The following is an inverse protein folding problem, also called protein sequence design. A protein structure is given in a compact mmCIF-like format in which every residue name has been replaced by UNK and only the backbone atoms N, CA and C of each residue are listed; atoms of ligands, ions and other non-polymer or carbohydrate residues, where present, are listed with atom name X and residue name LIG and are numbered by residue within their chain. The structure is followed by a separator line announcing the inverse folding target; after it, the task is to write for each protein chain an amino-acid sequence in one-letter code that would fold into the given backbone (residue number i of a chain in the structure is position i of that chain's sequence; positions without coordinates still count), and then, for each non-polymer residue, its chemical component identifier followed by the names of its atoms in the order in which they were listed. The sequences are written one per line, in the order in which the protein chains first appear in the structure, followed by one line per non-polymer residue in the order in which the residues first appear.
data_IF_442607699621
#
_entry.id   IF_442607699621
#
_cell.length_a   1.000
_cell.length_b   1.000
_cell.length_c   1.000
_cell.angle_alpha   90.00
_cell.angle_beta   90.00
_cell.angle_gamma   90.00
#
_symmetry.space_group_name_H-M   'P 1'
#
loop_
_entity.id
_entity.type
_entity.pdbx_description
1 polymer ?
#
# COMPACT_ATOMS: atom_id res chain seq x y z
N UNK A 1 -28.25 26.63 -4.83
CA UNK A 1 -27.96 25.30 -5.59
C UNK A 1 -26.57 25.11 -6.49
N UNK A 2 -25.71 24.20 -6.03
CA UNK A 2 -23.93 23.87 -6.51
C UNK A 2 -24.08 24.31 -8.17
N UNK A 3 -23.43 25.02 -8.91
CA UNK A 3 -23.71 24.91 -9.98
C UNK A 3 -22.00 24.38 -10.50
N UNK A 4 -22.44 24.03 -11.76
CA UNK A 4 -21.02 23.16 -12.50
C UNK A 4 -19.64 23.90 -12.74
N UNK A 5 -19.44 25.28 -12.64
CA UNK A 5 -18.76 26.09 -12.58
C UNK A 5 -18.04 25.98 -10.93
N UNK A 6 -19.03 26.28 -10.36
CA UNK A 6 -18.57 26.18 -8.80
C UNK A 6 -17.96 24.89 -8.23
N UNK A 7 -18.59 24.23 -9.18
CA UNK A 7 -18.26 22.13 -8.83
C UNK A 7 -16.67 22.37 -9.58
N UNK A 8 -16.61 22.56 -10.61
CA UNK A 8 -15.17 22.55 -11.13
C UNK A 8 -13.76 23.12 -10.41
N UNK A 9 -14.38 24.43 -10.04
CA UNK A 9 -13.55 24.79 -9.05
C UNK A 9 -13.32 24.64 -7.78
N UNK A 10 -13.94 24.14 -7.13
CA UNK A 10 -13.67 23.03 -6.01
C UNK A 10 -12.91 21.58 -6.18
N UNK A 11 -12.82 21.03 -7.65
CA UNK A 11 -12.29 20.24 -7.78
C UNK A 11 -10.85 20.30 -8.05
N UNK A 12 -10.51 21.59 -8.49
CA UNK A 12 -9.62 22.52 -9.48
C UNK A 12 -8.67 22.36 -7.53
N UNK A 13 -9.61 23.31 -6.91
CA UNK A 13 -8.63 23.63 -5.38
C UNK A 13 -8.51 22.41 -4.85
N UNK A 14 -9.13 21.27 -4.66
CA UNK A 14 -8.73 19.69 -4.32
C UNK A 14 -7.46 19.79 -4.73
N UNK A 15 -7.28 19.22 -6.42
CA UNK A 15 -6.44 18.96 -6.65
C UNK A 15 -4.83 19.42 -6.50
N UNK A 16 -4.99 21.00 -6.37
CA UNK A 16 -4.14 21.91 -5.78
C UNK A 16 -3.66 21.40 -4.27
N UNK A 17 -4.52 21.04 -3.51
CA UNK A 17 -3.99 21.63 -2.29
C UNK A 17 -3.40 19.85 -1.72
N UNK A 18 -4.02 18.73 -2.36
CA UNK A 18 -3.31 17.44 -2.53
C UNK A 18 -2.18 17.61 -3.33
N UNK A 19 -2.07 18.33 -4.36
CA UNK A 19 -0.73 18.04 -5.17
C UNK A 19 0.57 18.72 -4.66
N UNK A 20 0.18 19.85 -3.93
CA UNK A 20 1.14 20.91 -3.04
C UNK A 20 1.54 19.54 -1.97
N UNK A 21 1.19 19.26 -1.18
CA UNK A 21 1.03 18.29 -0.38
C UNK A 21 2.03 17.20 -0.21
N UNK A 22 1.67 16.35 -1.57
CA UNK A 22 2.61 15.51 -1.86
C UNK A 22 4.03 15.68 -2.61
N UNK A 23 3.90 17.25 -3.40
CA UNK A 23 4.89 17.59 -3.36
C UNK A 23 6.36 17.91 -2.05
N UNK A 24 5.70 18.74 -1.39
CA UNK A 24 6.66 19.03 0.02
C UNK A 24 6.92 17.45 0.62
N UNK A 25 5.48 16.67 1.33
CA UNK A 25 6.04 15.17 1.39
C UNK A 25 7.73 14.64 0.93
N UNK A 26 7.64 14.59 -0.34
CA UNK A 26 8.91 14.19 -1.41
C UNK A 26 9.96 15.22 -1.06
N UNK A 27 9.92 16.12 -1.02
CA UNK A 27 11.05 17.21 -0.60
C UNK A 27 11.49 16.85 0.64
N UNK A 28 10.90 17.05 1.58
CA UNK A 28 11.23 16.51 3.10
C UNK A 28 12.00 14.39 3.44
N UNK A 29 11.42 14.17 2.49
CA UNK A 29 11.70 12.48 2.34
C UNK A 29 13.48 13.20 2.00
N UNK A 30 13.05 13.48 0.69
CA UNK A 30 14.54 13.83 0.06
C UNK A 30 15.41 14.57 0.60
N UNK A 31 15.47 15.79 1.55
CA UNK A 31 15.99 16.23 2.98
C UNK A 31 16.92 15.55 3.85
N UNK A 32 15.65 14.45 4.24
CA UNK A 32 16.32 13.68 5.52
C UNK A 32 17.06 12.87 4.89
N UNK A 33 17.00 12.32 3.96
CA UNK A 33 18.24 11.40 3.02
C UNK A 33 19.52 11.51 2.74
N UNK A 34 19.15 13.55 2.40
CA UNK A 34 20.56 14.35 2.09
C UNK A 34 21.58 14.47 3.81
N UNK A 35 20.46 14.52 4.75
CA UNK A 35 20.94 14.87 5.68
C UNK A 35 21.17 13.94 6.88
N UNK A 36 21.22 12.53 6.04
CA UNK A 36 21.26 11.16 6.68
C UNK A 36 21.00 10.70 8.16
N UNK A 37 19.53 11.21 8.13
CA UNK A 37 18.56 11.18 9.36
C UNK A 37 17.52 10.76 9.00
N UNK A 38 17.41 9.74 9.45
CA UNK A 38 15.88 8.69 9.57
C UNK A 38 15.76 8.27 10.97
N UNK A 39 14.40 8.29 11.33
CA UNK A 39 13.56 7.68 12.44
C UNK A 39 13.20 5.78 12.09
N UNK A 40 12.94 5.36 12.68
CA UNK A 40 12.33 4.48 12.69
C UNK A 40 11.14 4.04 12.26
N UNK A 41 10.09 4.91 12.14
CA UNK A 41 9.04 5.43 11.57
C UNK A 41 8.87 6.07 9.55
N UNK A 42 10.57 6.49 9.14
CA UNK A 42 10.80 6.86 7.86
C UNK A 42 10.65 5.06 7.20
N UNK A 43 11.52 4.11 8.02
CA UNK A 43 11.40 2.46 7.65
C UNK A 43 10.20 2.01 7.09
N UNK A 44 9.45 2.48 8.11
CA UNK A 44 7.77 2.02 8.15
C UNK A 44 7.01 1.88 7.26
N UNK A 45 7.09 3.69 7.32
CA UNK A 45 6.89 4.67 6.22
C UNK A 45 7.16 4.20 4.92
N UNK A 46 8.52 3.85 4.29
CA UNK A 46 8.94 3.40 2.89
C UNK A 46 8.27 2.01 2.38
N UNK A 47 8.05 1.15 3.55
CA UNK A 47 7.29 0.10 2.90
C UNK A 47 6.12 -0.09 2.58
N UNK A 48 5.28 1.14 3.06
CA UNK A 48 3.87 1.28 2.67
C UNK A 48 3.63 2.35 1.92
N UNK A 49 4.55 3.74 1.93
CA UNK A 49 4.47 4.05 0.73
C UNK A 49 4.36 4.02 -0.78
N UNK A 50 2.85 4.55 -1.68
CA UNK A 50 2.39 4.15 -2.63
C UNK A 50 3.23 4.70 -3.81
N UNK A 51 3.66 4.07 -4.58
CA UNK A 51 4.68 3.83 -5.83
C UNK A 51 3.73 3.56 -7.24
N UNK A 52 4.07 3.82 -8.20
CA UNK A 52 4.16 3.49 -9.93
C UNK A 52 2.27 3.96 -9.74
N UNK A 53 1.96 2.83 -10.79
CA UNK A 53 0.08 2.82 -10.60
C UNK A 53 -0.54 3.25 -9.12
N UNK A 54 -0.18 2.29 -8.35
CA UNK A 54 -0.65 2.64 -6.80
C UNK A 54 -0.39 4.16 -6.22
N UNK A 55 0.01 4.75 -6.40
CA UNK A 55 0.10 6.27 -6.39
C UNK A 55 -0.42 7.28 -7.05
N UNK A 56 -1.43 6.80 -8.37
CA UNK A 56 -2.07 7.29 -9.03
C UNK A 56 -3.54 6.99 -8.56
N UNK A 57 -3.92 5.95 -8.38
CA UNK A 57 -5.07 5.67 -7.77
C UNK A 57 -5.21 6.14 -6.41
N UNK A 58 -4.38 6.25 -5.52
CA UNK A 58 -4.04 7.14 -4.09
C UNK A 58 -4.29 8.24 -4.08
N UNK A 59 -3.91 8.91 -5.44
CA UNK A 59 -3.96 9.93 -5.55
C UNK A 59 -5.36 10.73 -5.93
N UNK A 60 -5.89 9.76 -7.08
CA UNK A 60 -7.29 10.27 -7.60
C UNK A 60 -8.13 10.21 -6.30
N UNK A 61 -8.25 8.88 -5.57
CA UNK A 61 -8.84 8.98 -4.04
C UNK A 61 -8.74 10.38 -2.92
N UNK A 62 -7.69 10.62 -3.10
CA UNK A 62 -7.36 11.85 -1.97
C UNK A 62 -7.72 12.95 -2.60
N UNK A 63 -7.62 12.80 -4.21
CA UNK A 63 -8.92 14.20 -4.59
C UNK A 63 -10.21 14.09 -4.49
N UNK A 64 -10.55 13.14 -4.18
CA UNK A 64 -12.07 12.92 -4.52
C UNK A 64 -12.50 13.45 -2.62
N UNK A 65 -11.57 12.74 -1.56
CA UNK A 65 -11.99 13.05 -0.49
C UNK A 65 -11.84 14.23 0.09
N UNK A 66 -10.89 14.84 -0.59
CA UNK A 66 -10.56 16.36 -0.26
C UNK A 66 -11.27 17.38 -1.33
N UNK A 67 -12.13 17.10 -2.51
CA UNK A 67 -13.32 17.67 -2.94
C UNK A 67 -14.95 17.49 -2.11
N UNK A 68 -15.15 16.40 -1.99
CA UNK A 68 -16.33 16.31 -0.58
C UNK A 68 -15.76 16.56 0.52
N UNK A 69 -14.94 17.23 0.93
CA UNK A 69 -14.34 17.89 2.79
C UNK A 69 -14.79 19.25 2.36
N UNK A 70 -14.10 20.00 1.13
CA UNK A 70 -14.14 21.66 0.70
C UNK A 70 -15.90 21.64 0.02
N UNK A 71 -16.72 20.60 -0.24
CA UNK A 71 -17.96 20.73 -0.96
C UNK A 71 -18.93 20.69 0.55
N UNK A 72 -18.66 19.79 1.46
CA UNK A 72 -19.03 20.10 3.13
C UNK A 72 -18.78 21.15 3.71
N UNK A 73 -17.43 21.95 3.72
CA UNK A 73 -17.81 23.22 4.54
C UNK A 73 -17.80 23.99 3.50
N UNK A 74 -17.57 24.17 2.28
CA UNK A 74 -18.81 25.55 1.39
C UNK A 74 -20.12 25.17 1.11
N UNK A 75 -20.64 24.14 1.31
CA UNK A 75 -22.45 24.48 1.44
C UNK A 75 -22.90 24.22 2.62
N UNK A 76 -21.76 24.63 4.08
CA UNK A 76 -22.60 25.00 5.46
C UNK A 76 -24.18 25.47 5.69
N UNK A 77 -24.78 24.32 5.78
CA UNK A 77 -26.06 24.45 6.34
C UNK A 77 -26.71 25.27 7.63
N UNK A 78 -26.84 26.44 7.39
CA UNK A 78 -27.39 26.89 9.02
C UNK A 78 -27.84 25.86 9.58
N UNK A 79 -27.97 25.57 10.95
CA UNK A 79 -28.59 25.09 11.84
C UNK A 79 -28.59 22.97 11.59
N UNK A 80 -27.82 22.63 10.66
CA UNK A 80 -27.52 20.96 10.73
C UNK A 80 -26.30 20.78 11.27
N UNK A 81 -25.98 20.15 11.92
CA UNK A 81 -24.67 19.58 12.60
C UNK A 81 -24.03 18.73 11.87
N UNK A 82 -25.10 17.85 11.33
CA UNK A 82 -24.30 16.73 10.69
C UNK A 82 -25.36 16.12 9.44
N UNK A 83 -25.03 16.72 7.88
CA UNK A 83 -25.37 16.45 6.71
C UNK A 83 -24.52 15.37 5.77
N UNK A 84 -24.90 14.31 5.39
CA UNK A 84 -23.95 14.16 4.13
C UNK A 84 -24.12 14.63 2.75
N UNK A 85 -22.77 15.17 2.42
CA UNK A 85 -22.46 16.32 1.89
C UNK A 85 -22.98 15.16 -0.05
N UNK A 86 -23.03 14.19 0.13
CA UNK A 86 -23.28 12.69 -1.24
C UNK A 86 -24.99 13.23 -1.33
N UNK A 87 -25.34 13.52 -0.33
CA UNK A 87 -27.36 13.45 -0.73
C UNK A 87 -27.39 14.60 -1.23
N UNK A 88 -26.82 15.62 -1.20
CA UNK A 88 -27.06 16.75 -1.84
C UNK A 88 -26.34 16.82 -3.24
N UNK A 89 -25.82 16.25 -3.74
CA UNK A 89 -25.58 16.16 -4.83
C UNK A 89 -25.98 15.12 -5.95
N UNK A 90 -26.29 16.12 -7.10
CA UNK A 90 -26.70 15.46 -8.45
C UNK A 90 -25.92 14.53 -8.81
N UNK A 91 -26.64 13.33 -9.42
CA UNK A 91 -26.18 12.24 -10.22
C UNK A 91 -25.10 12.71 -11.52
N UNK A 92 -25.75 13.91 -11.98
CA UNK A 92 -24.42 14.58 -12.92
C UNK A 92 -23.55 15.34 -12.28
N UNK A 93 -23.45 15.74 -11.05
CA UNK A 93 -22.40 16.45 -10.09
C UNK A 93 -21.25 14.86 -9.45
N UNK A 94 -22.00 14.24 -8.87
CA UNK A 94 -21.00 12.52 -8.57
C UNK A 94 -20.46 12.05 -10.13
N UNK A 95 -20.92 12.39 -11.04
CA UNK A 95 -20.07 12.17 -12.21
C UNK A 95 -18.97 12.82 -12.32
N UNK A 96 -19.43 14.30 -11.95
CA UNK A 96 -18.64 15.37 -13.03
C UNK A 96 -17.46 15.18 -11.67
N UNK A 97 -17.72 14.74 -10.42
CA UNK A 97 -16.42 14.80 -9.05
C UNK A 97 -15.43 13.64 -9.92
N UNK A 98 -16.04 12.42 -9.84
CA UNK A 98 -15.62 10.78 -10.51
C UNK A 98 -14.34 11.51 -11.83
N UNK A 99 -14.71 12.31 -12.51
CA UNK A 99 -14.39 12.21 -14.01
C UNK A 99 -12.89 13.22 -13.49
N UNK A 100 -13.15 14.87 -12.81
CA UNK A 100 -12.75 15.14 -12.25
C UNK A 100 -11.48 15.09 -11.55
N UNK A 101 -12.00 14.09 -10.59
CA UNK A 101 -10.90 13.44 -9.79
C UNK A 101 -9.74 12.06 -10.32
N UNK A 102 -10.23 11.37 -11.68
CA UNK A 102 -9.58 10.97 -12.47
C UNK A 102 -10.22 9.49 -11.75
N UNK A 103 -11.10 8.99 -10.61
CA UNK A 103 -11.47 7.77 -10.17
C UNK A 103 -12.47 7.38 -11.03
N UNK A 104 -13.48 7.88 -12.38
CA UNK A 104 -13.57 7.27 -13.15
C UNK A 104 -12.46 6.45 -14.09
N UNK A 105 -11.61 6.90 -14.12
CA UNK A 105 -10.55 5.78 -15.11
C UNK A 105 -10.10 4.88 -14.09
N UNK A 106 -9.88 4.77 -13.09
CA UNK A 106 -9.48 3.63 -12.00
C UNK A 106 -10.72 2.95 -12.24
N UNK A 107 -12.39 3.05 -11.66
CA UNK A 107 -12.87 2.45 -11.71
C UNK A 107 -13.75 2.15 -13.03
N UNK A 108 -13.41 2.49 -14.14
CA UNK A 108 -14.03 2.09 -14.97
C UNK A 108 -13.46 0.68 -15.67
N UNK A 109 -15.10 -0.24 -16.28
CA UNK A 109 -14.69 -1.17 -16.92
C UNK A 109 -13.82 -1.57 -17.94
N UNK A 110 -13.13 -2.49 -18.34
CA UNK A 110 -12.45 -2.48 -19.11
C UNK A 110 -12.71 -3.70 -20.09
N UNK A 111 -12.71 -4.02 -21.91
CA UNK A 111 -12.92 -5.03 -21.66
C UNK A 111 -11.17 -6.07 -22.08
N UNK A 112 -12.19 -7.15 -21.69
CA UNK A 112 -10.98 -8.69 -21.56
C UNK A 112 -10.71 -8.82 -22.89
N UNK A 113 -9.64 -9.18 -23.38
CA UNK A 113 -9.36 -10.42 -24.18
C UNK A 113 -10.48 -11.56 -24.14
N UNK A 114 -11.11 -12.10 -25.65
CA UNK A 114 -11.40 -13.37 -25.51
C UNK A 114 -10.68 -14.61 -25.71
N UNK A 115 -9.33 -14.35 -25.42
CA UNK A 115 -8.56 -15.75 -25.69
C UNK A 115 -6.99 -15.09 -25.31
N UNK A 116 -6.36 -15.39 -23.75
CA UNK A 116 -5.37 -14.92 -23.19
C UNK A 116 -4.59 -16.04 -22.81
N UNK A 117 -3.49 -16.65 -22.47
CA UNK A 117 -2.52 -17.53 -22.06
C UNK A 117 -2.00 -17.65 -20.81
N UNK A 118 -1.91 -16.15 -20.55
CA UNK A 118 -1.35 -16.26 -19.03
C UNK A 118 -1.75 -14.98 -18.26
N UNK A 119 -1.63 -15.23 -17.00
CA UNK A 119 -2.13 -13.93 -16.15
C UNK A 119 -1.49 -12.85 -16.35
N UNK A 120 -2.54 -11.72 -16.18
CA UNK A 120 -1.54 -10.54 -16.45
C UNK A 120 -1.23 -9.99 -14.97
N UNK A 121 -0.04 -9.24 -14.91
CA UNK A 121 0.84 -8.50 -14.01
C UNK A 121 -0.42 -8.11 -12.71
N UNK A 122 -1.33 -7.12 -13.23
CA UNK A 122 -1.92 -6.04 -12.29
C UNK A 122 -3.49 -6.97 -11.94
N UNK A 123 -3.30 -8.93 -12.11
CA UNK A 123 -4.77 -9.35 -12.25
C UNK A 123 -5.60 -8.91 -13.27
N UNK A 124 -5.78 -7.64 -13.52
CA UNK A 124 -6.75 -7.51 -14.42
C UNK A 124 -7.26 -8.98 -15.75
N UNK A 125 -8.54 -9.01 -15.76
CA UNK A 125 -8.95 -9.84 -16.69
C UNK A 125 -8.70 -11.35 -16.52
N UNK A 126 -8.73 -11.61 -14.99
CA UNK A 126 -8.95 -13.18 -14.71
C UNK A 126 -10.54 -13.63 -14.49
N UNK A 127 -11.12 -12.61 -14.20
CA UNK A 127 -12.78 -12.50 -14.05
C UNK A 127 -12.84 -12.04 -15.30
N UNK A 128 -13.76 -12.32 -16.58
CA UNK A 128 -14.06 -12.22 -17.72
C UNK A 128 -15.09 -11.11 -17.94
N UNK A 129 -16.14 -11.37 -16.95
CA UNK A 129 -17.20 -10.56 -16.49
C UNK A 129 -17.00 -8.96 -15.69
N UNK A 130 -15.92 -10.05 -14.66
CA UNK A 130 -15.57 -8.22 -13.67
C UNK A 130 -14.43 -8.03 -13.95
N UNK A 131 -14.09 -7.44 -14.76
CA UNK A 131 -12.64 -7.38 -15.30
C UNK A 131 -11.42 -7.25 -14.25
N UNK A 132 -11.57 -6.16 -12.94
CA UNK A 132 -11.18 -5.91 -11.88
C UNK A 132 -11.33 -6.32 -10.69
N UNK A 133 -12.23 -7.61 -10.88
CA UNK A 133 -12.18 -8.62 -9.48
C UNK A 133 -10.63 -9.37 -9.22
N UNK A 134 -10.58 -8.52 -7.95
CA UNK A 134 -9.12 -9.37 -7.24
C UNK A 134 -8.07 -8.76 -8.50
N UNK A 135 -8.26 -7.46 -8.94
CA UNK A 135 -7.40 -6.41 -9.16
C UNK A 135 -6.29 -5.55 -8.50
N UNK A 136 -5.16 -5.58 -8.79
CA UNK A 136 -4.57 -4.65 -7.92
C UNK A 136 -4.91 -2.60 -8.25
N UNK A 137 -4.89 -2.25 -6.91
CA UNK A 137 -5.39 -1.08 -6.71
C UNK A 137 -6.92 -0.93 -7.07
N UNK A 138 -7.30 -1.59 -6.33
CA UNK A 138 -8.83 -2.01 -6.08
C UNK A 138 -9.22 -1.36 -4.55
N UNK A 139 -10.57 -1.13 -4.24
CA UNK A 139 -10.94 -1.26 -2.38
C UNK A 139 -11.09 -2.68 -2.25
N UNK A 140 -10.66 -2.84 -1.21
CA UNK A 140 -10.71 -4.17 -0.28
C UNK A 140 -12.25 -4.66 -0.21
N UNK A 141 -12.83 -5.71 -0.67
CA UNK A 141 -14.26 -6.30 -0.41
C UNK A 141 -14.55 -5.94 1.01
N UNK A 142 -15.74 -5.57 0.90
CA UNK A 142 -16.29 -5.62 2.48
C UNK A 142 -17.65 -6.79 2.28
N UNK A 143 -17.33 -7.57 3.41
CA UNK A 143 -18.29 -8.80 3.56
C UNK A 143 -19.26 -7.78 4.85
N UNK A 144 -19.13 -6.96 5.54
CA UNK A 144 -19.72 -6.38 6.55
C UNK A 144 -19.98 -4.53 6.02
N UNK A 145 -21.02 -4.02 6.23
CA UNK A 145 -20.86 -2.76 6.25
C UNK A 145 -19.83 -1.75 7.12
N UNK A 146 -19.03 -0.89 6.08
CA UNK A 146 -18.13 0.19 6.70
C UNK A 146 -18.93 0.82 8.18
N UNK A 147 -17.95 0.57 9.55
CA UNK A 147 -18.62 1.32 10.70
C UNK A 147 -17.44 2.76 10.68
N UNK A 148 -17.89 3.85 10.74
CA UNK A 148 -17.31 4.92 10.66
C UNK A 148 -17.82 5.86 11.42
N UNK A 149 -17.28 6.81 12.24
CA UNK A 149 -17.79 7.65 13.52
C UNK A 149 -18.19 8.85 13.07
N UNK A 150 -18.08 8.95 11.82
CA UNK A 150 -19.29 9.65 10.76
C UNK A 150 -20.00 9.08 9.77
N UNK A 151 -20.30 7.55 9.72
CA UNK A 151 -20.67 7.13 8.51
C UNK A 151 -19.81 7.47 7.54
N UNK A 152 -18.56 8.08 6.92
CA UNK A 152 -18.36 7.78 6.04
C UNK A 152 -16.91 7.86 6.07
N UNK A 153 -16.00 8.42 7.16
CA UNK A 153 -14.55 8.05 6.81
C UNK A 153 -13.82 8.62 8.22
N UNK A 154 -14.11 9.18 8.94
CA UNK A 154 -13.65 9.39 10.41
C UNK A 154 -13.29 7.89 11.55
N UNK A 155 -12.99 7.71 11.70
CA UNK A 155 -12.32 6.21 12.20
C UNK A 155 -13.28 6.20 13.48
N UNK A 156 -13.60 5.20 14.04
CA UNK A 156 -13.97 5.33 15.48
C UNK A 156 -12.56 5.51 16.45
N UNK A 157 -13.50 5.99 17.65
CA UNK A 157 -11.88 6.66 18.72
C UNK A 157 -11.57 8.03 18.69
N UNK A 158 -11.68 8.81 17.12
CA UNK A 158 -11.23 10.11 16.58
C UNK A 158 -11.90 11.08 17.24
N UNK A 159 -12.89 11.06 17.59
CA UNK A 159 -13.55 11.99 18.70
C UNK A 159 -13.74 11.88 19.96
N UNK A 160 -12.89 12.04 21.21
CA UNK A 160 -13.04 11.88 22.41
C UNK A 160 -14.23 12.19 23.10
N UNK A 161 -14.17 11.09 23.93
CA UNK A 161 -15.46 11.03 24.73
C UNK A 161 -16.70 10.34 24.03
N UNK A 162 -16.71 10.19 22.77
CA UNK A 162 -17.92 9.33 21.92
C UNK A 162 -18.07 8.02 22.33
N UNK A 163 -18.94 7.54 23.00
CA UNK A 163 -19.49 5.90 23.54
C UNK A 163 -19.73 5.45 22.49
N UNK A 164 -19.60 3.97 22.62
CA UNK A 164 -20.16 3.19 21.66
C UNK A 164 -20.87 1.84 22.46
N UNK A 165 -22.07 1.55 22.61
CA UNK A 165 -22.65 1.09 23.19
C UNK A 165 -22.33 0.84 24.57
N UNK A 166 -22.62 2.54 25.50
CA UNK A 166 -22.42 3.22 26.77
C UNK A 166 -20.80 2.99 27.12
N UNK A 167 -19.84 2.69 26.21
CA UNK A 167 -18.76 2.47 26.86
C UNK A 167 -17.38 3.37 25.94
N UNK A 168 -16.52 4.09 26.09
CA UNK A 168 -15.61 4.66 25.87
C UNK A 168 -14.60 3.49 24.94
N UNK A 169 -13.96 3.88 23.60
CA UNK A 169 -13.28 2.57 23.37
C UNK A 169 -12.31 2.91 23.87
N UNK A 170 -11.01 1.85 24.44
CA UNK A 170 -10.07 2.09 24.91
C UNK A 170 -8.30 2.38 24.06
N UNK A 171 -7.64 2.99 24.66
CA UNK A 171 -6.44 3.10 24.18
C UNK A 171 -6.07 1.90 23.42
N UNK A 172 -5.97 1.76 22.08
CA UNK A 172 -5.28 0.67 21.62
C UNK A 172 -3.82 -0.10 22.13
N UNK A 173 -2.83 0.95 22.70
CA UNK A 173 -1.79 1.04 23.41
C UNK A 173 -2.08 0.27 24.66
N UNK A 174 -3.04 0.92 25.88
CA UNK A 174 -3.10 0.46 26.89
C UNK A 174 -4.20 -0.97 26.85
N UNK A 175 -4.42 -1.28 25.66
CA UNK A 175 -5.21 -2.95 25.25
C UNK A 175 -3.83 -3.44 24.82
N UNK A 176 -2.54 -2.94 24.62
CA UNK A 176 -1.52 -3.77 24.26
C UNK A 176 -0.44 -4.06 25.29
N UNK A 177 -0.69 -2.86 26.48
CA UNK A 177 0.50 -3.28 27.92
C UNK A 177 -0.57 -4.25 28.22
N UNK A 178 -1.68 -4.11 28.72
CA UNK A 178 -2.63 -5.10 29.71
C UNK A 178 -2.74 -6.58 28.77
N UNK A 179 -2.82 -6.94 27.60
CA UNK A 179 -4.02 -7.92 27.29
C UNK A 179 -2.17 -8.80 26.49
N UNK A 180 -1.94 -7.98 25.61
CA UNK A 180 -0.92 -8.59 24.70
C UNK A 180 0.56 -8.76 24.68
N UNK A 181 1.03 -7.79 26.11
CA UNK A 181 2.33 -7.68 26.64
C UNK A 181 2.59 -9.17 27.13
N UNK A 182 4.19 -10.06 26.35
CA UNK A 182 4.89 -10.70 27.67
C UNK A 182 5.93 -10.53 27.49
N UNK A 183 6.57 -10.83 28.67
CA UNK A 183 8.18 -10.69 28.59
C UNK A 183 9.00 -11.44 27.84
N UNK A 184 9.99 -11.79 27.37
CA UNK A 184 10.83 -12.26 26.29
C UNK A 184 10.77 -14.03 27.18
N UNK A 185 11.07 -14.22 28.22
CA UNK A 185 11.57 -15.08 28.94
C UNK A 185 9.80 -15.84 29.52
N UNK A 186 8.96 -15.73 28.89
CA UNK A 186 7.90 -16.12 29.07
C UNK A 186 7.59 -16.57 27.36
N UNK A 187 8.39 -16.78 26.54
CA UNK A 187 7.92 -16.90 25.19
C UNK A 187 8.04 -18.21 25.43
N UNK A 188 6.73 -19.00 24.67
CA UNK A 188 7.11 -20.26 24.49
C UNK A 188 7.46 -20.92 23.30
N UNK A 189 8.48 -21.42 22.61
CA UNK A 189 8.92 -21.86 21.02
C UNK A 189 7.77 -23.14 20.97
N UNK A 190 7.32 -23.02 19.68
CA UNK A 190 6.09 -24.11 18.95
C UNK A 190 6.98 -25.58 19.34
N UNK A 191 6.94 -26.19 19.00
CA UNK A 191 7.84 -27.68 19.64
C UNK A 191 7.34 -28.36 17.85
N UNK A 192 6.11 -28.01 17.30
CA UNK A 192 5.38 -28.28 16.26
C UNK A 192 5.56 -28.06 14.48
N UNK A 193 5.54 -26.59 14.88
CA UNK A 193 6.43 -25.87 13.84
C UNK A 193 7.33 -25.09 13.98
N UNK A 194 7.92 -25.26 12.35
CA UNK A 194 9.43 -24.63 12.15
C UNK A 194 8.90 -22.97 11.94
N UNK A 195 10.24 -22.25 11.90
CA UNK A 195 9.97 -20.68 11.57
C UNK A 195 9.78 -20.35 10.50
N UNK A 196 9.84 -21.06 9.04
CA UNK A 196 9.63 -21.19 7.90
C UNK A 196 7.92 -21.58 7.81
N UNK A 197 6.99 -21.76 9.01
CA UNK A 197 5.63 -21.53 8.82
C UNK A 197 5.42 -20.15 8.98
N UNK A 198 6.36 -18.96 10.12
CA UNK A 198 5.51 -17.88 9.77
C UNK A 198 6.31 -17.23 8.74
N UNK A 199 7.07 -17.14 8.33
CA UNK A 199 7.90 -16.69 7.21
C UNK A 199 6.77 -17.06 6.05
N UNK A 200 6.57 -18.22 5.93
CA UNK A 200 5.33 -18.45 4.64
C UNK A 200 4.10 -17.72 4.67
N UNK A 201 3.65 -17.80 6.09
CA UNK A 201 2.11 -17.40 6.20
C UNK A 201 2.46 -15.53 5.97
N UNK A 202 3.94 -15.06 6.10
CA UNK A 202 3.91 -13.57 5.75
C UNK A 202 4.06 -13.63 4.56
N UNK A 203 4.53 -14.18 3.43
CA UNK A 203 4.75 -14.32 2.08
C UNK A 203 3.41 -14.23 1.55
N UNK A 204 2.75 -15.49 2.09
CA UNK A 204 1.13 -15.51 1.33
C UNK A 204 0.18 -13.93 1.31
N UNK A 205 0.11 -13.40 2.71
CA UNK A 205 0.15 -12.01 3.25
C UNK A 205 0.18 -11.17 2.25
N UNK A 206 1.76 -10.92 1.99
CA UNK A 206 2.33 -10.05 1.06
C UNK A 206 1.98 -10.48 -0.08
N UNK A 207 1.20 -10.95 -1.17
CA UNK A 207 1.30 -12.02 -2.04
C UNK A 207 -0.54 -11.24 -2.67
N UNK A 208 -1.41 -11.19 -1.36
CA UNK A 208 -3.04 -10.82 -1.39
C UNK A 208 -3.19 -9.17 -1.81
N UNK A 209 -2.73 -8.73 -0.62
CA UNK A 209 -2.68 -7.41 0.07
C UNK A 209 -1.62 -6.54 0.59
N UNK A 210 -1.41 -5.50 0.17
CA UNK A 210 -1.19 -4.40 0.49
C UNK A 210 -1.61 -3.11 0.93
N UNK A 211 -2.88 -2.55 2.06
CA UNK A 211 -2.99 -1.73 2.34
C UNK A 211 -1.59 -0.25 2.32
N UNK A 212 -1.57 0.35 1.18
CA UNK A 212 -0.56 1.14 1.48
C UNK A 212 -0.90 2.65 2.21
N UNK A 213 0.07 3.40 3.03
CA UNK A 213 -0.47 4.81 3.73
C UNK A 213 -0.86 5.43 2.65
N UNK A 214 -1.75 6.26 3.24
CA UNK A 214 -2.37 7.50 3.05
C UNK A 214 -1.37 8.42 2.44
N UNK A 215 -0.86 8.77 1.19
CA UNK A 215 -0.46 10.01 1.08
C UNK A 215 -0.30 11.16 2.15
N UNK A 216 0.71 11.67 2.49
CA UNK A 216 0.45 13.23 3.37
C UNK A 216 -0.62 13.98 2.05
N UNK A 217 -1.30 13.81 2.81
CA UNK A 217 -3.31 14.58 2.07
C UNK A 217 -2.94 16.55 2.00
N UNK A 218 -3.92 16.47 1.35
CA UNK A 218 -3.89 17.89 1.83
C UNK A 218 -3.29 19.43 2.71
N UNK A 219 -3.21 18.21 4.12
CA UNK A 219 -2.65 19.38 4.73
C UNK A 219 -1.02 19.05 5.06
N UNK A 220 -0.92 20.87 5.16
CA UNK A 220 0.79 21.52 4.70
C UNK A 220 1.70 21.22 5.91
N UNK A 221 1.01 20.98 7.03
CA UNK A 221 1.88 21.13 8.25
C UNK A 221 1.89 19.60 8.69
N UNK A 222 1.30 18.56 8.90
CA UNK A 222 1.75 17.52 9.55
C UNK A 222 2.45 16.07 9.25
N UNK A 223 3.25 16.70 10.25
CA UNK A 223 4.34 15.57 11.07
C UNK A 223 3.32 15.02 11.89
N UNK A 224 2.66 14.04 11.38
CA UNK A 224 2.33 12.95 12.32
C UNK A 224 3.10 12.48 13.67
N UNK A 225 4.48 12.90 13.56
CA UNK A 225 5.15 13.04 14.67
C UNK A 225 5.22 13.91 16.13
N UNK A 226 4.40 15.20 15.81
CA UNK A 226 4.28 16.53 16.69
C UNK A 226 3.12 16.41 17.15
N UNK A 227 1.88 16.13 16.63
CA UNK A 227 0.66 16.24 17.38
C UNK A 227 0.44 15.07 17.75
N UNK A 228 -0.17 14.77 18.94
CA UNK A 228 -1.23 13.81 18.94
C UNK A 228 -2.77 13.75 19.10
N UNK A 229 -3.48 14.76 18.53
CA UNK A 229 -4.60 15.03 17.52
C UNK A 229 -4.62 14.38 16.48
N UNK A 230 -6.17 14.05 16.08
CA UNK A 230 -6.62 13.44 15.28
C UNK A 230 -6.71 14.52 13.78
N UNK A 231 -5.87 14.69 13.00
CA UNK A 231 -5.76 15.25 12.00
C UNK A 231 -6.06 14.65 10.58
N UNK A 232 -6.57 14.05 9.83
CA UNK A 232 -6.30 13.35 8.40
C UNK A 232 -5.20 13.70 7.77
N UNK A 233 -4.56 12.63 7.18
CA UNK A 233 -4.54 11.62 7.25
C UNK A 233 -4.05 11.07 8.11
N UNK A 234 -3.61 11.71 9.72
CA UNK A 234 -2.57 11.01 10.55
C UNK A 234 -3.70 10.97 11.90
N UNK A 235 -3.75 9.85 12.29
CA UNK A 235 -4.47 9.25 13.70
C UNK A 235 -3.57 8.53 14.36
N UNK A 236 -2.74 9.22 15.33
CA UNK A 236 -1.60 9.35 16.27
C UNK A 236 -2.32 7.96 17.72
N UNK A 237 -1.59 6.99 17.94
CA UNK A 237 -1.56 6.71 19.03
C UNK A 237 -1.29 6.93 20.07
N UNK A 238 -2.07 7.18 21.11
CA UNK A 238 -2.12 8.10 22.49
C UNK A 238 -1.41 6.81 23.75
N UNK A 239 -0.19 7.40 24.53
CA UNK A 239 0.04 6.78 25.50
C UNK A 239 -0.88 6.58 27.13
N UNK A 240 -1.46 5.35 27.69
CA UNK A 240 -1.87 5.37 29.06
C UNK A 240 -0.50 5.92 29.66
N UNK A 241 -1.34 6.91 30.74
CA UNK A 241 -0.85 7.78 31.81
C UNK A 241 0.25 6.86 32.43
N UNK A 242 0.60 5.70 32.84
CA UNK A 242 1.41 4.46 33.34
C UNK A 242 2.29 3.98 32.20
N UNK A 243 2.23 4.40 30.92
CA UNK A 243 2.94 3.61 29.81
C UNK A 243 4.56 4.06 30.13
N UNK A 244 5.62 2.69 29.99
CA UNK A 244 6.80 2.90 30.37
C UNK A 244 7.28 3.31 29.14
N UNK A 245 6.88 3.63 28.09
CA UNK A 245 7.53 4.09 26.67
C UNK A 245 6.72 5.73 26.60
N UNK A 246 6.03 6.42 27.51
CA UNK A 246 6.05 7.67 27.68
C UNK A 246 6.94 8.42 28.42
N UNK A 247 7.93 8.88 27.67
CA UNK A 247 9.09 9.31 28.50
C UNK A 247 9.13 11.12 28.47
N UNK A 248 7.63 11.74 27.98
CA UNK A 248 7.89 12.84 28.23
C UNK A 248 5.84 13.19 28.51
N UNK A 249 5.43 14.46 28.49
CA UNK A 249 4.16 14.79 28.46
C UNK A 249 3.78 15.11 26.86
N UNK A 250 2.82 15.33 26.50
CA UNK A 250 2.17 15.31 24.67
C UNK A 250 3.00 14.56 24.03
N UNK A 251 3.32 13.20 24.13
CA UNK A 251 3.93 12.36 23.42
C UNK A 251 3.11 11.14 23.00
N UNK A 252 3.16 10.26 21.69
CA UNK A 252 2.54 9.64 20.97
C UNK A 252 3.35 8.93 19.96
N UNK A 253 2.71 7.55 19.74
CA UNK A 253 3.15 6.96 18.40
C UNK A 253 2.41 7.44 17.26
N UNK A 254 3.71 8.27 16.53
CA UNK A 254 3.26 8.48 15.12
C UNK A 254 1.98 7.27 14.58
N UNK A 255 1.02 7.09 13.73
CA UNK A 255 0.19 6.41 12.68
C UNK A 255 -0.58 7.08 11.88
N UNK A 256 -0.49 6.63 10.71
CA UNK A 256 -0.87 7.15 9.18
C UNK A 256 -2.13 6.26 9.01
N UNK A 257 -3.18 6.95 8.59
CA UNK A 257 -4.21 5.87 8.15
C UNK A 257 -3.83 5.33 7.00
N UNK A 258 -4.55 4.35 6.36
CA UNK A 258 -4.28 3.57 4.91
C UNK A 258 -4.78 4.74 3.61
N UNK A 259 -4.66 4.44 2.99
CA UNK A 259 -4.91 4.79 1.83
C UNK A 259 -6.58 4.44 1.74
N UNK A 260 -6.75 5.39 0.73
CA UNK A 260 -8.24 5.45 0.14
C UNK A 260 -8.36 5.21 -0.88
N UNK A 261 -9.32 3.96 -1.30
CA UNK A 261 -9.86 3.83 -3.15
C UNK A 261 -10.78 4.68 -3.81
N UNK A 262 -10.79 4.84 -4.75
CA UNK A 262 -11.72 5.49 -5.26
C UNK A 262 -13.30 5.02 -5.33
N UNK A 263 -14.15 5.45 -4.81
CA UNK A 263 -15.52 5.06 -4.60
C UNK A 263 -16.81 5.63 -4.99
N UNK A 264 -17.12 6.12 -6.32
CA UNK A 264 -17.85 7.27 -6.77
C UNK A 264 -19.42 6.58 -6.77
N UNK A 265 -19.70 5.69 -5.82
CA UNK A 265 -20.99 4.82 -6.03
C UNK A 265 -21.56 5.11 -4.48
N UNK A 266 -20.81 5.11 -3.21
CA UNK A 266 -21.43 5.50 -1.92
C UNK A 266 -20.60 6.44 -1.51
N UNK A 267 -19.13 7.01 -1.93
CA UNK A 267 -18.20 8.05 -1.70
C UNK A 267 -18.23 7.71 0.23
N UNK A 268 -18.02 6.57 0.47
CA UNK A 268 -17.83 5.87 1.99
C UNK A 268 -16.39 5.46 1.91
N UNK A 269 -15.52 5.84 2.89
CA UNK A 269 -13.63 5.62 2.81
C UNK A 269 -14.04 3.60 2.05
N UNK A 270 -12.98 3.33 1.67
CA UNK A 270 -12.45 2.24 1.38
C UNK A 270 -11.42 2.13 1.03
N UNK A 271 -10.44 1.33 1.98
CA UNK A 271 -9.34 1.37 1.81
C UNK A 271 -8.57 0.57 0.58
N UNK A 272 -7.39 0.68 -0.17
CA UNK A 272 -6.86 0.18 -1.44
C UNK A 272 -6.33 -0.55 -1.33
N UNK A 273 -6.54 -2.18 -1.83
CA UNK A 273 -5.38 -2.92 -1.90
C UNK A 273 -4.14 -2.89 -3.18
N UNK A 274 -3.47 -2.58 -2.72
CA UNK A 274 -2.25 -2.54 -3.39
C UNK A 274 -1.84 -3.89 -4.22
N UNK A 275 -1.92 -4.89 -4.13
CA UNK A 275 -1.36 -6.19 -4.56
C UNK A 275 -2.68 -6.47 -4.86
N UNK A 276 -2.54 -7.53 -6.26
CA UNK A 276 -3.38 -8.76 -6.70
C UNK A 276 -4.03 -9.68 -5.42
N UNK A 277 -5.11 -9.49 -5.42
CA UNK A 277 -5.62 -10.86 -4.58
C UNK A 277 -5.54 -12.01 -5.35
N UNK A 278 -4.86 -12.75 -6.15
CA UNK A 278 -4.89 -13.92 -6.12
C UNK A 278 -2.95 -14.35 -5.85
N UNK A 279 -2.95 -15.78 -5.59
CA UNK A 279 -1.91 -16.27 -5.29
C UNK A 279 -1.12 -16.58 -6.64
N UNK A 280 -0.90 -15.42 -6.79
CA UNK A 280 -0.01 -15.26 -8.37
C UNK A 280 1.34 -14.78 -8.18
N UNK A 281 2.14 -15.08 -7.22
CA UNK A 281 3.65 -14.52 -6.83
C UNK A 281 4.09 -13.16 -7.07
N UNK A 282 2.78 -12.33 -7.35
CA UNK A 282 2.89 -10.42 -7.29
C UNK A 282 4.13 -10.08 -6.71
N UNK A 283 4.76 -10.88 -5.18
CA UNK A 283 5.78 -10.03 -4.37
C UNK A 283 6.96 -10.22 -5.04
N UNK A 284 7.04 -11.53 -6.37
CA UNK A 284 7.78 -11.51 -6.86
C UNK A 284 8.41 -10.61 -8.47
N UNK A 285 6.74 -10.81 -8.95
CA UNK A 285 7.24 -10.38 -10.27
C UNK A 285 6.44 -8.87 -10.29
N UNK A 286 6.02 -8.31 -9.60
CA UNK A 286 5.20 -7.18 -9.32
C UNK A 286 3.46 -7.06 -9.40
N UNK A 287 2.64 -5.84 -8.86
CA UNK A 287 1.34 -5.84 -8.98
C UNK A 287 1.34 -4.85 -10.20
N UNK A 288 2.70 -4.61 -11.08
CA UNK A 288 2.15 -3.16 -11.74
C UNK A 288 3.21 -3.24 -13.03
N UNK A 289 2.17 -3.23 -14.33
CA UNK A 289 3.56 -3.75 -15.50
C UNK A 289 5.05 -2.63 -15.57
N UNK A 290 5.01 -1.64 -14.99
CA UNK A 290 5.93 -0.58 -15.10
C UNK A 290 7.08 -1.40 -14.03
N UNK A 291 6.79 -1.72 -12.71
CA UNK A 291 7.66 -2.87 -12.00
C UNK A 291 7.80 -3.88 -12.62
N UNK A 292 6.86 -4.78 -12.86
CA UNK A 292 7.25 -5.77 -13.46
C UNK A 292 8.40 -5.97 -14.67
N UNK A 293 8.30 -5.48 -15.61
CA UNK A 293 9.18 -4.99 -16.64
C UNK A 293 10.28 -4.58 -15.90
N UNK A 294 10.57 -3.31 -14.94
CA UNK A 294 11.93 -3.20 -14.27
C UNK A 294 12.58 -3.93 -13.41
N UNK A 295 11.94 -5.56 -13.01
CA UNK A 295 12.42 -6.45 -12.25
C UNK A 295 12.62 -7.77 -13.18
N UNK A 296 12.84 -7.37 -14.38
CA UNK A 296 13.25 -8.45 -15.56
C UNK A 296 14.49 -8.21 -16.20
N UNK A 297 15.64 -8.94 -16.43
CA UNK A 297 16.85 -8.57 -16.77
C UNK A 297 16.52 -8.35 -18.52
N UNK A 298 16.73 -6.92 -18.56
CA UNK A 298 16.15 -6.36 -20.36
C UNK A 298 17.75 -6.20 -20.71
N UNK A 299 18.89 -6.58 -20.59
CA UNK A 299 20.31 -6.77 -21.31
C UNK A 299 20.11 -7.69 -22.29
N UNK A 300 19.14 -8.79 -21.97
CA UNK A 300 19.38 -9.87 -23.34
C UNK A 300 17.50 -10.16 -23.22
N UNK A 301 17.61 -11.61 -23.99
CA UNK A 301 16.32 -12.13 -24.63
C UNK A 301 16.04 -13.33 -23.67
N UNK A 302 16.44 -13.41 -22.79
CA UNK A 302 16.90 -15.01 -21.94
C UNK A 302 15.43 -15.02 -21.30
N UNK A 303 14.46 -14.47 -20.67
CA UNK A 303 13.67 -13.94 -19.74
C UNK A 303 13.81 -13.87 -18.17
N UNK A 304 15.29 -13.86 -17.66
CA UNK A 304 15.44 -14.01 -16.74
C UNK A 304 14.78 -12.62 -15.90
N UNK A 305 14.65 -12.82 -14.29
CA UNK A 305 14.85 -11.52 -13.91
C UNK A 305 16.01 -11.17 -13.42
N UNK A 306 16.07 -9.50 -13.00
CA UNK A 306 17.34 -9.05 -12.83
C UNK A 306 17.94 -9.51 -11.47
N UNK A 307 19.52 -9.57 -11.39
CA UNK A 307 19.84 -9.91 -10.17
C UNK A 307 20.96 -8.74 -9.73
N UNK A 308 21.16 -8.73 -8.63
CA UNK A 308 22.27 -7.94 -8.20
C UNK A 308 23.98 -8.15 -9.04
N UNK A 309 24.12 -7.34 -8.89
CA UNK A 309 25.55 -7.37 -10.25
C UNK A 309 26.64 -6.40 -9.27
N UNK A 310 26.47 -6.44 -7.82
CA UNK A 310 27.45 -5.95 -6.75
C UNK A 310 27.88 -7.24 -5.95
N UNK A 311 26.44 -7.94 -5.41
CA UNK A 311 26.63 -9.14 -4.50
C UNK A 311 26.54 -10.25 -4.86
N UNK A 312 27.12 -11.45 -4.29
CA UNK A 312 26.14 -13.36 -4.83
C UNK A 312 26.38 -13.81 -3.49
N UNK A 313 26.29 -14.68 -3.25
CA UNK A 313 25.82 -15.80 -2.14
C UNK A 313 26.75 -16.75 -2.77
N UNK A 314 28.14 -17.24 -2.19
CA UNK A 314 28.67 -18.50 -2.80
C UNK A 314 28.53 -18.70 -4.44
N UNK A 315 28.09 -17.29 -5.19
CA UNK A 315 28.09 -17.73 -6.40
C UNK A 315 26.55 -17.57 -6.97
N UNK A 316 26.01 -17.57 -5.83
CA UNK A 316 24.40 -17.78 -6.28
C UNK A 316 23.89 -15.94 -6.07
N UNK A 317 22.53 -16.14 -6.75
CA UNK A 317 22.37 -14.98 -7.20
C UNK A 317 21.39 -14.22 -5.84
N UNK A 318 21.30 -12.98 -5.89
CA UNK A 318 20.58 -11.79 -4.57
C UNK A 318 19.43 -11.25 -5.33
N UNK A 319 18.49 -10.60 -5.00
CA UNK A 319 17.88 -9.53 -5.37
C UNK A 319 18.61 -8.40 -6.07
N UNK A 320 17.83 -7.55 -6.87
CA UNK A 320 18.97 -6.35 -7.39
C UNK A 320 18.39 -5.68 -6.20
N UNK A 321 19.35 -4.26 -6.24
CA UNK A 321 19.25 -3.57 -5.23
C UNK A 321 18.28 -2.14 -5.87
N UNK A 322 17.75 -1.31 -5.43
CA UNK A 322 17.08 -0.27 -5.14
C UNK A 322 18.07 0.69 -5.49
N UNK A 323 17.58 2.10 -6.06
CA UNK A 323 18.76 3.02 -5.89
C UNK A 323 19.10 3.00 -4.56
N UNK A 324 20.68 3.64 -4.55
CA UNK A 324 21.28 4.01 -3.36
C UNK A 324 20.82 5.03 -2.87
N UNK A 325 20.71 6.11 -3.50
CA UNK A 325 20.37 7.39 -3.36
C UNK A 325 18.78 7.57 -2.85
N UNK A 326 17.46 6.59 -2.96
CA UNK A 326 16.40 6.62 -2.30
C UNK A 326 16.10 6.03 -1.49
N UNK A 327 17.27 5.01 -0.83
CA UNK A 327 16.93 3.76 0.09
C UNK A 327 17.55 4.29 1.20
N UNK A 328 16.14 3.98 2.04
CA UNK A 328 16.44 4.14 3.71
C UNK A 328 17.53 3.19 4.18
N UNK A 329 17.17 1.75 3.73
CA UNK A 329 18.18 1.00 4.26
C UNK A 329 19.50 1.36 4.52
N UNK A 330 20.11 1.95 3.35
CA UNK A 330 21.62 2.92 4.07
C UNK A 330 21.49 3.63 5.05
N UNK A 331 20.30 4.00 5.71
CA UNK A 331 20.37 4.28 6.92
C UNK A 331 20.25 3.44 8.12
N UNK A 332 20.17 2.14 8.10
CA UNK A 332 20.68 1.48 8.91
C UNK A 332 21.92 1.37 9.76
N UNK A 333 22.63 0.88 8.44
CA UNK A 333 24.26 0.86 8.92
C UNK A 333 24.96 1.82 7.85
N UNK A 334 25.22 3.02 7.80
CA UNK A 334 26.08 4.10 7.28
C UNK A 334 27.35 3.55 6.75
N UNK A 335 28.03 3.05 7.68
CA UNK A 335 29.48 2.18 7.05
C UNK A 335 28.98 1.24 6.21
N UNK A 336 28.47 -0.11 6.25
CA UNK A 336 27.89 -0.53 5.24
C UNK A 336 27.02 -0.17 3.77
N UNK A 337 26.66 1.25 4.64
CA UNK A 337 26.04 1.50 2.81
C UNK A 337 25.38 0.73 1.92
N UNK A 338 24.07 -0.50 1.99
CA UNK A 338 23.52 -1.63 1.57
C UNK A 338 22.11 -0.65 1.34
N UNK A 339 21.78 -0.51 0.12
CA UNK A 339 20.75 -0.05 -0.07
C UNK A 339 19.65 -1.42 -0.09
N UNK A 340 18.56 -1.34 0.42
CA UNK A 340 17.57 -2.25 -0.20
C UNK A 340 17.21 -3.01 -0.83
N UNK A 341 16.51 -4.45 -0.85
CA UNK A 341 16.66 -4.69 -2.02
C UNK A 341 15.42 -4.61 -3.05
N UNK A 342 15.19 -4.77 -4.16
CA UNK A 342 14.38 -4.68 -5.14
C UNK A 342 13.39 -5.49 -5.44
N UNK A 343 12.16 -5.55 -5.43
CA UNK A 343 11.33 -7.24 -5.72
C UNK A 343 10.43 -6.41 -6.43
N UNK A 344 9.07 -7.29 -5.93
CA UNK A 344 7.32 -7.32 -6.57
C UNK A 344 6.88 -6.60 -5.73
N UNK A 345 7.14 -6.57 -4.41
CA UNK A 345 6.45 -6.38 -3.21
C UNK A 345 7.70 -5.40 -2.39
N UNK A 346 7.00 -3.99 -2.04
CA UNK A 346 8.03 -3.16 -1.17
C UNK A 346 8.48 -3.76 0.02
N UNK A 347 7.77 -4.21 1.09
CA UNK A 347 7.75 -5.18 1.71
C UNK A 347 8.89 -6.26 2.29
N UNK A 348 9.79 -6.18 0.63
CA UNK A 348 10.74 -6.88 0.33
C UNK A 348 11.73 -7.37 1.90
N UNK A 349 12.79 -6.03 2.64
CA UNK A 349 13.21 -5.61 3.17
C UNK A 349 12.85 -5.67 4.67
N UNK A 350 11.79 -5.77 4.73
CA UNK A 350 10.66 -5.72 6.31
C UNK A 350 11.53 -6.58 7.24
N UNK A 351 12.23 -7.61 6.67
CA UNK A 351 12.63 -8.96 8.02
C UNK A 351 13.62 -9.61 6.80
N UNK A 352 14.90 -10.10 7.80
CA UNK A 352 15.91 -10.91 7.09
C UNK A 352 14.97 -12.43 6.30
N UNK A 353 14.39 -12.93 6.83
CA UNK A 353 13.83 -13.76 6.83
C UNK A 353 12.75 -13.73 5.46
N UNK A 354 11.94 -12.89 5.34
CA UNK A 354 10.90 -12.63 4.23
C UNK A 354 11.93 -12.19 3.40
N UNK A 355 13.00 -11.22 3.51
CA UNK A 355 13.98 -11.22 1.79
C UNK A 355 14.64 -12.65 1.64
N UNK A 356 15.43 -13.15 2.56
CA UNK A 356 15.40 -14.92 1.89
C UNK A 356 14.23 -15.62 0.93
N UNK A 357 13.47 -15.62 1.19
CA UNK A 357 11.60 -16.52 0.43
C UNK A 357 11.73 -15.42 -0.69
N UNK A 358 12.29 -14.51 -0.58
CA UNK A 358 12.41 -13.10 -2.08
C UNK A 358 13.29 -13.95 -2.62
N UNK A 359 14.84 -14.19 -2.01
CA UNK A 359 15.51 -14.90 -3.34
C UNK A 359 15.48 -15.86 -3.31
N UNK A 360 15.15 -16.88 -2.65
CA UNK A 360 14.50 -18.02 -2.77
C UNK A 360 14.10 -18.51 -4.60
N UNK A 361 12.74 -17.50 -4.37
CA UNK A 361 11.49 -17.15 -5.89
C UNK A 361 12.13 -16.89 -6.30
N UNK A 362 13.19 -15.79 -6.39
CA UNK A 362 14.03 -15.38 -7.14
C UNK A 362 14.71 -16.32 -8.17
N UNK A 363 15.54 -16.98 -7.50
CA UNK A 363 16.78 -17.81 -8.13
C UNK A 363 15.85 -19.34 -8.30
N UNK A 364 14.44 -19.73 -8.32
CA UNK A 364 13.60 -20.88 -8.75
C UNK A 364 13.41 -20.51 -10.14
N UNK A 365 13.02 -19.11 -10.24
CA UNK A 365 12.23 -18.42 -11.70
C UNK A 365 13.40 -18.42 -12.52
N UNK A 366 14.74 -18.34 -12.57
CA UNK A 366 16.22 -18.21 -13.40
C UNK A 366 16.55 -19.65 -13.27
N UNK A 367 16.17 -20.51 -12.35
CA UNK A 367 16.80 -21.70 -12.68
C UNK A 367 16.05 -22.56 -13.69
N UNK A 368 14.27 -22.11 -13.98
CA UNK A 368 13.05 -22.80 -14.29
C UNK A 368 13.23 -21.88 -15.88
N UNK A 369 13.37 -20.96 -16.05
CA UNK A 369 14.17 -19.77 -17.30
C UNK A 369 15.42 -21.11 -17.73
N UNK A 370 16.37 -21.17 -17.30
CA UNK A 370 17.60 -22.36 -17.96
C UNK A 370 17.18 -23.01 -18.17
N UNK A 371 16.34 -24.09 -17.85
CA UNK A 371 15.93 -25.72 -17.84
C UNK A 371 14.67 -25.55 -18.95
N UNK A 372 14.07 -24.30 -19.17
CA UNK A 372 13.26 -24.32 -19.84
C UNK A 372 14.11 -23.58 -21.40
N UNK A 373 14.89 -23.03 -21.77
CA UNK A 373 15.59 -23.10 -22.59
C UNK A 373 16.18 -24.06 -23.04
N UNK A 374 16.78 -24.57 -22.73
CA UNK A 374 17.67 -26.00 -23.05
C UNK A 374 16.55 -27.46 -23.66
N UNK A 375 15.64 -27.33 -23.04
CA UNK A 375 14.18 -28.03 -23.24
C UNK A 375 13.70 -27.12 -24.74
N UNK A 376 13.33 -25.81 -24.84
CA UNK A 376 13.26 -25.35 -25.97
C UNK A 376 13.85 -24.29 -26.43
N UNK A 377 14.95 -24.80 -27.12
CA UNK A 377 15.36 -23.31 -28.01
C UNK A 377 14.91 -22.50 -29.10
N UNK A 378 14.19 -23.36 -29.12
CA UNK A 378 12.91 -21.58 -30.20
C UNK A 378 11.92 -20.82 -29.35
N UNK A 379 12.21 -21.15 -28.22
CA UNK A 379 10.98 -20.09 -27.19
C UNK A 379 12.44 -18.76 -27.08
N UNK A 380 11.11 -17.78 -27.14
CA UNK A 380 11.41 -15.86 -27.12
C UNK A 380 11.83 -16.16 -25.74
N UNK A 381 12.76 -14.67 -25.17
CA UNK A 381 12.48 -14.43 -23.79
C UNK A 381 11.21 -14.17 -23.25
N UNK A 382 9.94 -13.42 -24.03
CA UNK A 382 8.59 -13.42 -23.33
C UNK A 382 8.27 -14.51 -22.94
N UNK A 383 8.28 -15.99 -23.65
CA UNK A 383 7.85 -17.21 -23.45
C UNK A 383 8.53 -17.56 -22.42
N UNK A 384 9.80 -18.00 -22.53
CA UNK A 384 10.53 -18.28 -21.59
C UNK A 384 9.81 -17.50 -20.42
N UNK A 385 9.90 -16.35 -20.07
CA UNK A 385 9.25 -15.10 -18.50
C UNK A 385 8.19 -15.77 -18.20
N UNK A 386 7.49 -16.14 -19.04
CA UNK A 386 5.89 -16.63 -18.86
C UNK A 386 5.88 -17.88 -18.32
N UNK A 387 6.13 -18.92 -19.13
CA UNK A 387 5.94 -20.42 -18.57
C UNK A 387 6.53 -21.04 -17.30
N UNK A 388 7.82 -20.11 -16.81
CA UNK A 388 8.46 -19.84 -16.21
C UNK A 388 7.96 -19.25 -14.67
N UNK A 389 7.08 -18.36 -14.57
CA UNK A 389 6.19 -17.56 -14.38
C UNK A 389 4.84 -18.41 -13.55
N UNK A 390 4.29 -19.15 -14.87
CA UNK A 390 2.88 -19.63 -14.33
C UNK A 390 3.55 -21.13 -13.73
N UNK A 391 5.20 -21.57 -13.44
CA UNK A 391 5.29 -22.85 -12.88
C UNK A 391 5.44 -22.24 -11.30
N UNK A 392 5.91 -21.19 -11.22
CA UNK A 392 6.51 -20.63 -10.00
C UNK A 392 5.12 -20.17 -9.04
N UNK A 393 4.03 -19.79 -10.03
CA UNK A 393 3.12 -19.74 -9.60
C UNK A 393 2.57 -21.00 -8.99
N UNK A 394 2.39 -21.82 -9.60
CA UNK A 394 1.91 -23.17 -9.60
C UNK A 394 2.30 -23.82 -8.01
N UNK A 395 3.84 -23.73 -8.30
CA UNK A 395 4.63 -24.00 -7.01
C UNK A 395 3.79 -23.56 -5.55
N UNK A 396 3.73 -21.97 -5.75
CA UNK A 396 2.92 -21.13 -4.56
C UNK A 396 1.98 -22.00 -3.90
N UNK A 397 0.80 -21.92 -5.46
CA UNK A 397 -0.41 -22.23 -4.36
C UNK A 397 -0.36 -23.70 -4.24
N UNK A 398 0.38 -24.83 -4.59
CA UNK A 398 0.56 -26.08 -4.30
C UNK A 398 1.27 -26.09 -2.90
N UNK A 399 1.87 -25.23 -1.98
CA UNK A 399 2.60 -25.38 -1.16
C UNK A 399 1.57 -24.45 -0.02
N UNK A 400 1.19 -23.58 -0.28
CA UNK A 400 -0.21 -22.63 0.22
C UNK A 400 -1.34 -23.87 0.36
#
# INVERSE_FOLDING_TARGET
VLSDFSLLSIINEAKQQVDTAYLQARQSLKRKLEEQHANPMDFLKHLKDPVGKTRSAVRAADYMETTLKLLKEKLHLPGEERFNVTDLLSRRHKEMISKGTGCDYQTRSIRCPKRDMYRTITGQCNNRKHSHWGSSNRGFARWLPAVYEDGVSIPRGAIAGKEYNGFPLPLVRQVSNEIAHTANENVTADQELSLVFMHWGQWVNHDIDLAPASGEGASLELLCHTECAFKPPCFPIKFPPDDPRKLRPNVCMPFVQSASACNPTSFIREQLNAASSYIDVSTLYGSDDSLARSLRNSTNQLGLMAVNQNFTDAGLEFLPFENVTKSVCVLTNKTANIPCFKAGDKRVTENLGLSAMHTIFLREHNRLVRELRQLNPHWDGEKLYQESRKIVVAINQVLS
#
